data_IF_450183704176
#
_entry.id   IF_450183704176
#
_cell.length_a   1.000
_cell.length_b   1.000
_cell.length_c   1.000
_cell.angle_alpha   90.00
_cell.angle_beta   90.00
_cell.angle_gamma   90.00
#
_symmetry.space_group_name_H-M   'P 1'
#
loop_
_entity.id
_entity.type
_entity.pdbx_description
1 polymer ?
#
# COMPACT_ATOMS: atom_id res chain seq x y z
N UNK A 1 96.91 29.67 -96.48
CA UNK A 1 95.82 30.43 -95.52
C UNK A 1 94.27 30.12 -95.69
N UNK A 2 93.47 30.24 -96.23
CA UNK A 2 91.87 29.03 -96.07
C UNK A 2 92.25 27.93 -95.51
N UNK A 3 92.90 27.27 -95.89
CA UNK A 3 93.20 25.39 -95.19
C UNK A 3 93.07 25.42 -93.85
N UNK A 4 94.06 26.74 -92.82
CA UNK A 4 93.94 27.22 -91.92
C UNK A 4 92.70 26.81 -91.06
N UNK A 5 91.86 28.12 -91.81
CA UNK A 5 90.82 28.66 -91.00
C UNK A 5 90.01 27.71 -91.17
N UNK A 6 89.61 26.69 -92.06
CA UNK A 6 88.20 25.84 -92.25
C UNK A 6 88.98 24.82 -91.24
N UNK A 7 90.09 24.66 -91.02
CA UNK A 7 90.31 23.77 -89.75
C UNK A 7 90.27 24.25 -88.44
N UNK A 8 90.28 25.40 -88.15
CA UNK A 8 90.13 26.49 -86.54
C UNK A 8 88.56 26.05 -86.70
N UNK A 9 87.57 26.79 -87.57
CA UNK A 9 86.23 26.68 -87.88
C UNK A 9 85.47 25.26 -87.39
N UNK A 10 85.86 23.47 -87.83
CA UNK A 10 85.92 22.85 -87.91
C UNK A 10 85.94 22.32 -86.20
N UNK A 11 86.80 22.94 -86.34
CA UNK A 11 87.51 22.60 -84.83
C UNK A 11 86.56 22.91 -83.48
N UNK A 12 86.20 24.51 -83.78
CA UNK A 12 85.29 24.99 -82.87
C UNK A 12 84.19 24.32 -82.95
N UNK A 13 83.55 23.99 -83.82
CA UNK A 13 82.45 23.52 -84.54
C UNK A 13 82.04 22.05 -83.71
N UNK A 14 83.01 21.59 -83.79
CA UNK A 14 83.51 20.11 -82.81
C UNK A 14 83.14 20.37 -81.58
N UNK A 15 83.93 21.39 -81.23
CA UNK A 15 83.66 21.77 -79.49
C UNK A 15 82.45 22.10 -79.27
N UNK A 16 82.04 23.13 -79.71
CA UNK A 16 80.20 23.42 -79.52
C UNK A 16 79.31 22.82 -79.84
N UNK A 17 79.17 21.50 -81.02
CA UNK A 17 78.59 20.18 -80.43
C UNK A 17 78.94 19.47 -79.76
N UNK A 18 79.92 18.81 -78.85
CA UNK A 18 80.17 18.72 -78.13
C UNK A 18 79.50 19.47 -76.66
N UNK A 19 80.04 20.51 -76.49
CA UNK A 19 78.85 21.58 -75.00
C UNK A 19 77.45 21.03 -75.56
N UNK A 20 76.94 21.42 -76.76
CA UNK A 20 76.02 21.31 -76.80
C UNK A 20 75.21 19.71 -76.24
N UNK A 21 75.99 18.52 -76.62
CA UNK A 21 75.93 17.50 -75.83
C UNK A 21 75.46 16.94 -74.69
N UNK A 22 76.78 17.66 -74.34
CA UNK A 22 76.58 17.54 -72.33
C UNK A 22 75.38 18.61 -72.12
N UNK A 23 75.02 19.22 -72.88
CA UNK A 23 73.96 20.56 -72.47
C UNK A 23 72.43 19.74 -72.15
N UNK A 24 72.53 19.09 -73.42
CA UNK A 24 71.30 18.08 -73.67
C UNK A 24 71.26 17.09 -72.90
N UNK A 25 72.07 16.22 -72.73
CA UNK A 25 72.62 15.35 -71.45
C UNK A 25 71.94 15.61 -70.30
N UNK A 26 72.91 16.97 -69.41
CA UNK A 26 71.87 17.32 -68.01
C UNK A 26 70.84 17.24 -68.01
N UNK A 27 70.27 18.76 -69.18
CA UNK A 27 69.09 19.11 -68.96
C UNK A 27 67.99 17.72 -69.10
N UNK A 28 68.26 16.40 -69.97
CA UNK A 28 67.60 15.07 -69.54
C UNK A 28 67.69 13.86 -68.30
N UNK A 29 69.09 14.69 -68.19
CA UNK A 29 68.89 14.18 -67.02
C UNK A 29 67.97 15.08 -65.73
N UNK A 30 67.83 16.17 -65.62
CA UNK A 30 66.95 16.81 -64.98
C UNK A 30 65.74 17.04 -64.80
N UNK A 31 65.48 17.05 -66.18
CA UNK A 31 63.70 16.54 -66.23
C UNK A 31 63.44 14.82 -66.42
N UNK A 32 64.39 14.30 -66.20
CA UNK A 32 64.00 13.01 -65.56
C UNK A 32 64.02 12.45 -64.29
N UNK A 33 64.95 13.39 -63.72
CA UNK A 33 64.97 13.52 -62.32
C UNK A 33 63.51 14.11 -61.59
N UNK A 34 63.30 15.12 -62.18
CA UNK A 34 62.03 16.29 -62.39
C UNK A 34 60.58 14.96 -62.35
N UNK A 35 60.43 14.67 -63.35
CA UNK A 35 59.35 13.63 -63.48
C UNK A 35 59.13 12.34 -62.60
N UNK A 36 60.65 12.31 -61.89
CA UNK A 36 60.32 10.74 -60.67
C UNK A 36 59.74 11.93 -59.67
N UNK A 37 60.49 12.84 -59.61
CA UNK A 37 59.79 13.90 -58.27
C UNK A 37 58.02 14.26 -58.17
N UNK A 38 57.75 13.93 -59.23
CA UNK A 38 56.11 14.30 -59.46
C UNK A 38 55.43 13.39 -59.63
N UNK A 39 56.15 12.13 -59.96
CA UNK A 39 55.33 10.68 -59.81
C UNK A 39 54.37 10.59 -58.56
N UNK A 40 55.41 10.04 -57.44
CA UNK A 40 54.44 10.55 -55.70
C UNK A 40 53.68 11.63 -55.60
N UNK A 41 54.04 12.62 -56.13
CA UNK A 41 52.93 14.20 -55.81
C UNK A 41 51.70 13.34 -56.57
N UNK A 42 51.63 13.00 -57.66
CA UNK A 42 50.54 12.49 -58.29
C UNK A 42 49.97 11.36 -57.48
N UNK A 43 50.41 9.97 -57.05
CA UNK A 43 49.68 9.38 -55.77
C UNK A 43 49.28 10.13 -54.54
N UNK A 44 49.93 11.20 -54.38
CA UNK A 44 49.13 11.47 -52.57
C UNK A 44 48.22 12.53 -52.96
N UNK A 45 48.01 12.88 -54.41
CA UNK A 45 46.83 13.53 -54.55
C UNK A 45 46.12 12.92 -54.61
N UNK A 46 46.29 11.42 -55.36
CA UNK A 46 44.81 10.51 -55.74
C UNK A 46 44.61 9.72 -53.93
N UNK A 47 45.19 9.76 -53.10
CA UNK A 47 45.15 9.70 -51.42
C UNK A 47 44.64 10.82 -51.24
N UNK A 48 45.00 12.08 -51.31
CA UNK A 48 43.76 12.97 -51.13
C UNK A 48 42.59 13.19 -51.29
N UNK A 49 41.99 12.82 -52.54
CA UNK A 49 40.97 12.77 -53.31
C UNK A 49 39.68 11.42 -53.12
N UNK A 50 40.67 10.77 -52.43
CA UNK A 50 40.11 9.32 -51.96
C UNK A 50 39.89 9.77 -50.54
N UNK A 51 40.41 10.60 -49.37
CA UNK A 51 40.33 10.81 -48.22
C UNK A 51 38.94 11.92 -48.27
N UNK A 52 38.91 12.71 -49.07
CA UNK A 52 38.13 13.84 -49.42
C UNK A 52 36.68 13.12 -49.19
N UNK A 53 36.69 12.20 -50.45
CA UNK A 53 35.25 11.43 -50.42
C UNK A 53 34.69 10.42 -49.65
N UNK A 54 35.76 10.06 -48.38
CA UNK A 54 35.40 9.86 -47.58
C UNK A 54 34.93 10.34 -46.65
N UNK A 55 35.27 11.26 -46.10
CA UNK A 55 34.90 12.97 -45.99
C UNK A 55 33.64 13.39 -45.77
N UNK A 56 33.12 12.95 -47.42
CA UNK A 56 31.77 13.54 -47.42
C UNK A 56 30.56 12.53 -47.49
N UNK A 57 31.26 10.99 -47.48
CA UNK A 57 30.40 10.29 -47.21
C UNK A 57 29.91 10.15 -45.70
N UNK A 58 31.13 10.28 -44.97
CA UNK A 58 30.77 10.54 -43.18
C UNK A 58 29.72 11.81 -42.71
N UNK A 59 30.11 12.72 -43.52
CA UNK A 59 29.33 13.95 -43.22
C UNK A 59 27.92 13.60 -43.94
N UNK A 60 27.66 12.95 -44.89
CA UNK A 60 26.50 12.49 -45.37
C UNK A 60 25.61 11.23 -44.10
N UNK A 61 26.43 10.94 -43.81
CA UNK A 61 25.72 9.70 -43.14
C UNK A 61 25.34 10.92 -41.28
N UNK A 62 26.41 11.60 -40.88
CA UNK A 62 26.12 12.31 -39.92
C UNK A 62 24.57 13.48 -40.02
N UNK A 63 24.79 13.51 -41.34
CA UNK A 63 22.95 14.50 -41.56
C UNK A 63 21.86 13.98 -41.72
N UNK A 64 22.07 12.63 -41.81
CA UNK A 64 21.22 11.88 -41.94
C UNK A 64 20.55 11.30 -40.51
N UNK A 65 21.66 11.52 -39.33
CA UNK A 65 21.15 10.67 -38.22
C UNK A 65 20.81 11.76 -37.30
N UNK A 66 21.62 13.20 -37.84
CA UNK A 66 21.42 14.15 -37.33
C UNK A 66 19.42 14.37 -37.27
N UNK A 67 19.30 14.26 -38.07
CA UNK A 67 17.93 14.32 -39.07
C UNK A 67 16.92 13.23 -38.07
N UNK A 68 17.29 11.97 -37.95
CA UNK A 68 17.17 11.09 -37.24
C UNK A 68 16.61 11.80 -35.72
N UNK A 69 17.97 12.68 -35.25
CA UNK A 69 17.93 12.24 -33.85
C UNK A 69 16.86 13.61 -33.61
N UNK A 70 17.06 14.81 -34.19
CA UNK A 70 15.38 15.42 -34.34
C UNK A 70 14.20 15.30 -34.34
N UNK A 71 13.78 14.33 -35.13
CA UNK A 71 12.57 13.84 -34.83
C UNK A 71 12.45 12.99 -33.82
N UNK A 72 13.76 12.18 -33.29
CA UNK A 72 13.38 10.97 -31.71
C UNK A 72 13.15 12.10 -30.58
N UNK A 73 14.05 13.19 -30.96
CA UNK A 73 13.87 14.69 -29.55
C UNK A 73 12.58 15.19 -29.50
N UNK A 74 11.72 14.81 -30.69
CA UNK A 74 10.30 15.99 -31.30
C UNK A 74 9.28 14.99 -30.30
N UNK A 75 9.37 13.49 -30.55
CA UNK A 75 9.07 12.59 -29.62
C UNK A 75 8.99 12.47 -28.70
N UNK A 76 10.47 12.73 -28.05
CA UNK A 76 10.15 12.95 -26.49
C UNK A 76 9.73 14.08 -26.02
N UNK A 77 9.82 15.14 -26.71
CA UNK A 77 9.13 16.37 -25.97
C UNK A 77 7.60 16.17 -26.19
N UNK A 78 7.35 15.45 -27.02
CA UNK A 78 5.57 15.33 -27.24
C UNK A 78 4.98 14.00 -25.56
N UNK A 79 6.05 13.31 -25.67
CA UNK A 79 6.10 12.51 -24.26
C UNK A 79 5.92 13.07 -22.83
N UNK A 80 7.00 14.10 -23.23
CA UNK A 80 7.24 14.73 -21.98
C UNK A 80 6.13 15.72 -21.36
N UNK A 81 5.26 16.08 -22.49
CA UNK A 81 4.38 16.69 -22.21
C UNK A 81 2.90 16.14 -22.15
N UNK A 82 2.87 14.99 -22.54
CA UNK A 82 1.90 13.95 -22.21
C UNK A 82 1.96 13.53 -20.67
N UNK A 83 3.42 13.46 -20.16
CA UNK A 83 3.33 13.27 -19.04
C UNK A 83 3.28 14.47 -17.99
N UNK A 84 3.48 15.55 -18.70
CA UNK A 84 3.30 17.23 -17.47
C UNK A 84 1.67 17.01 -17.27
N UNK A 85 1.11 16.74 -18.47
CA UNK A 85 -0.41 17.06 -18.34
C UNK A 85 -1.40 15.58 -17.25
N UNK A 86 -0.81 14.04 -17.68
CA UNK A 86 -1.16 13.66 -16.71
C UNK A 86 -0.55 13.67 -15.03
N UNK A 87 0.42 13.84 -14.69
CA UNK A 87 0.85 14.99 -13.50
C UNK A 87 0.41 15.39 -13.04
N UNK A 88 -0.42 16.55 -13.97
CA UNK A 88 -1.36 17.59 -13.40
C UNK A 88 -2.52 16.99 -13.05
N UNK A 89 -3.08 15.97 -13.98
CA UNK A 89 -4.17 15.54 -13.57
C UNK A 89 -4.09 14.73 -12.32
N UNK A 90 -2.95 14.22 -11.96
CA UNK A 90 -2.75 12.84 -11.02
C UNK A 90 -2.94 13.91 -9.62
N UNK A 91 -2.49 15.00 -9.54
CA UNK A 91 -2.15 16.55 -8.31
C UNK A 91 -3.88 16.55 -8.20
N UNK A 92 -5.11 16.45 -9.32
CA UNK A 92 -6.11 16.71 -8.87
C UNK A 92 -7.02 16.13 -8.39
N UNK A 93 -6.74 14.67 -8.81
CA UNK A 93 -7.34 13.87 -8.22
C UNK A 93 -6.86 13.20 -6.95
N UNK A 94 -5.85 13.26 -6.35
CA UNK A 94 -5.36 13.69 -5.10
C UNK A 94 -6.07 14.30 -4.31
N UNK A 95 -6.31 16.02 -4.41
CA UNK A 95 -7.37 16.58 -4.23
C UNK A 95 -8.54 16.45 -3.82
N UNK A 96 -8.85 15.93 -4.94
CA UNK A 96 -10.82 15.59 -4.83
C UNK A 96 -10.81 14.09 -3.82
N UNK A 97 -9.09 13.43 -3.52
CA UNK A 97 -9.69 11.94 -2.60
C UNK A 97 -9.54 12.73 -1.31
N UNK A 98 -8.18 13.08 -0.97
CA UNK A 98 -8.42 14.01 0.27
C UNK A 98 -9.95 14.60 0.46
N UNK A 99 -10.50 15.76 -0.48
CA UNK A 99 -11.44 16.05 0.04
C UNK A 99 -12.67 15.28 0.48
N UNK A 100 -13.25 14.05 -0.57
CA UNK A 100 -13.91 12.91 0.10
C UNK A 100 -13.43 12.03 0.95
N UNK A 101 -12.34 11.74 1.55
CA UNK A 101 -11.85 11.60 3.01
C UNK A 101 -11.83 12.02 3.80
N UNK A 102 -11.83 13.75 3.90
CA UNK A 102 -12.80 14.07 4.77
C UNK A 102 -14.49 14.94 5.00
N UNK A 103 -14.91 14.48 4.00
CA UNK A 103 -16.47 14.37 4.01
C UNK A 103 -16.94 12.76 4.63
N UNK A 104 -16.09 11.67 4.20
CA UNK A 104 -16.19 10.29 5.04
C UNK A 104 -16.01 10.28 6.44
N UNK A 105 -15.11 10.67 7.14
CA UNK A 105 -14.80 11.30 8.39
C UNK A 105 -15.96 12.00 9.09
N UNK A 106 -16.55 13.16 8.51
CA UNK A 106 -17.49 13.83 8.90
C UNK A 106 -18.81 13.17 8.90
N UNK A 107 -19.23 12.36 8.05
CA UNK A 107 -20.56 11.61 7.80
C UNK A 107 -20.47 10.63 8.75
N UNK A 108 -19.11 9.84 9.27
CA UNK A 108 -18.90 8.84 9.83
C UNK A 108 -19.23 9.17 11.44
N UNK A 109 -18.38 10.66 11.68
CA UNK A 109 -18.81 11.30 13.52
C UNK A 109 -19.82 11.73 13.01
N UNK A 110 -20.67 12.11 12.54
CA UNK A 110 -22.11 12.59 12.03
C UNK A 110 -23.40 10.78 12.60
N UNK A 111 -22.37 9.90 11.90
CA UNK A 111 -23.51 8.72 12.56
C UNK A 111 -23.05 8.29 13.38
N UNK A 112 -21.98 8.22 14.35
CA UNK A 112 -21.93 7.80 15.65
C UNK A 112 -22.29 8.70 16.35
N UNK A 113 -22.47 9.93 15.91
CA UNK A 113 -23.35 10.81 17.12
C UNK A 113 -24.54 10.45 17.23
N UNK A 114 -25.02 10.19 15.76
CA UNK A 114 -26.69 9.70 15.76
C UNK A 114 -27.03 8.82 16.38
N UNK A 115 -26.16 7.61 16.25
CA UNK A 115 -26.47 6.37 17.08
C UNK A 115 -26.11 6.56 18.11
N UNK A 116 -25.18 7.20 18.96
CA UNK A 116 -25.80 7.17 20.19
C UNK A 116 -26.20 8.27 21.32
N UNK A 117 -27.31 9.14 20.18
CA UNK A 117 -28.60 9.57 20.42
C UNK A 117 -30.39 8.60 20.64
N UNK A 118 -29.80 7.16 20.08
CA UNK A 118 -30.53 5.95 20.18
C UNK A 118 -30.50 5.36 21.69
N UNK A 119 -31.31 5.71 22.33
CA UNK A 119 -31.17 4.47 23.45
C UNK A 119 -31.63 3.62 23.12
N UNK A 120 -30.55 2.63 23.26
CA UNK A 120 -30.63 1.20 22.53
C UNK A 120 -31.53 0.54 23.56
N UNK A 121 -32.84 -0.15 23.64
CA UNK A 121 -33.42 -0.67 24.47
C UNK A 121 -32.73 -1.86 25.02
N UNK A 122 -31.78 -2.41 24.41
CA UNK A 122 -30.00 -3.22 24.93
C UNK A 122 -29.38 -2.57 25.39
N UNK A 123 -28.86 -3.74 26.53
CA UNK A 123 -27.59 -3.14 27.07
C UNK A 123 -26.31 -3.35 26.45
N UNK A 124 -25.27 -3.10 26.42
CA UNK A 124 -24.22 -2.69 26.19
C UNK A 124 -23.10 -3.98 27.38
N UNK A 125 -22.39 -4.70 26.80
CA UNK A 125 -21.05 -5.31 26.90
C UNK A 125 -20.69 -4.80 28.50
N UNK A 126 -20.06 -3.77 28.10
CA UNK A 126 -19.92 -2.35 29.36
C UNK A 126 -20.29 -1.90 30.51
N UNK A 127 -22.07 -1.72 30.16
CA UNK A 127 -22.59 -1.88 30.86
C UNK A 127 -23.33 -3.01 31.49
N UNK A 128 -23.21 -3.77 30.97
CA UNK A 128 -23.32 -5.48 32.05
C UNK A 128 -22.30 -5.90 33.06
N UNK A 129 -20.77 -5.48 31.85
CA UNK A 129 -19.86 -5.52 33.26
C UNK A 129 -19.71 -4.55 34.53
N UNK A 130 -19.93 -3.41 34.18
CA UNK A 130 -20.06 -2.76 35.50
C UNK A 130 -21.25 -3.24 36.45
N UNK A 131 -22.62 -3.73 35.53
CA UNK A 131 -23.48 -4.31 36.87
C UNK A 131 -23.29 -5.22 37.62
N UNK A 132 -22.33 -5.99 37.42
CA UNK A 132 -21.76 -7.38 37.82
C UNK A 132 -20.79 -6.72 38.56
N UNK A 133 -19.60 -5.73 38.30
CA UNK A 133 -18.76 -5.05 39.58
C UNK A 133 -20.00 -4.34 40.52
N UNK A 134 -20.97 -3.87 40.22
CA UNK A 134 -21.43 -3.11 40.97
C UNK A 134 -22.29 -4.26 42.04
N UNK A 135 -22.67 -5.39 41.66
CA UNK A 135 -23.09 -6.56 42.54
C UNK A 135 -22.23 -7.13 43.57
N UNK A 136 -20.93 -7.50 42.58
CA UNK A 136 -19.62 -7.70 43.19
C UNK A 136 -19.38 -7.31 44.64
N UNK A 137 -19.57 -5.72 44.31
CA UNK A 137 -19.26 -4.43 45.05
C UNK A 137 -20.25 -4.36 46.51
N UNK A 138 -21.73 -4.80 45.81
CA UNK A 138 -22.78 -4.69 46.88
C UNK A 138 -22.29 -5.63 47.90
N UNK A 139 -22.02 -7.12 47.76
CA UNK A 139 -21.98 -8.25 48.41
C UNK A 139 -20.46 -7.56 49.12
N UNK A 140 -19.66 -7.45 49.15
CA UNK A 140 -19.25 -7.20 49.74
C UNK A 140 -19.13 -6.19 50.95
N UNK A 141 -20.06 -5.33 50.83
CA UNK A 141 -20.86 -4.68 51.90
C UNK A 141 -22.00 -5.03 52.78
N UNK A 142 -22.55 -6.18 52.00
CA UNK A 142 -23.62 -7.21 52.89
C UNK A 142 -23.51 -7.78 54.30
N UNK A 143 -24.29 -7.43 54.85
CA UNK A 143 -23.88 -8.24 56.12
C UNK A 143 -24.03 -9.49 56.25
N UNK A 144 -25.14 -10.25 55.22
CA UNK A 144 -25.32 -11.85 54.97
C UNK A 144 -25.50 -12.18 53.39
N UNK A 145 -25.71 -12.98 53.47
CA UNK A 145 -25.69 -13.91 51.95
C UNK A 145 -27.64 -13.50 51.41
N UNK A 146 -28.06 -13.92 52.15
CA UNK A 146 -29.32 -13.90 52.04
C UNK A 146 -29.84 -12.11 51.86
N UNK A 147 -29.27 -11.25 52.59
CA UNK A 147 -29.86 -9.86 52.36
C UNK A 147 -29.07 -9.59 50.86
N UNK A 148 -28.47 -10.06 50.70
CA UNK A 148 -27.38 -9.81 49.28
C UNK A 148 -28.30 -10.00 48.12
N UNK A 149 -28.98 -11.37 48.33
CA UNK A 149 -29.38 -12.32 47.46
C UNK A 149 -31.25 -11.74 47.12
N UNK A 150 -31.47 -11.20 48.41
CA UNK A 150 -32.51 -10.30 48.02
C UNK A 150 -32.28 -8.97 47.56
N UNK A 151 -31.31 -8.57 47.93
CA UNK A 151 -31.46 -6.86 47.32
C UNK A 151 -31.06 -6.81 46.24
N UNK A 152 -30.65 -7.75 45.20
CA UNK A 152 -30.33 -8.01 43.75
C UNK A 152 -31.74 -8.27 43.25
N UNK A 153 -32.47 -9.19 43.59
CA UNK A 153 -33.47 -9.20 43.22
C UNK A 153 -34.82 -8.81 43.16
N UNK A 154 -34.43 -7.62 44.15
CA UNK A 154 -35.45 -6.45 44.25
C UNK A 154 -35.43 -5.45 43.05
N UNK A 155 -36.15 -4.92 42.44
CA UNK A 155 -35.99 -3.96 41.33
C UNK A 155 -35.59 -2.79 41.67
N UNK A 156 -36.15 -2.16 43.12
CA UNK A 156 -35.52 -0.79 43.24
C UNK A 156 -33.86 -0.02 43.55
N UNK A 157 -33.40 -1.69 43.90
CA UNK A 157 -31.96 -1.81 43.61
C UNK A 157 -31.07 -1.74 42.79
N UNK A 158 -31.77 -1.57 41.58
CA UNK A 158 -30.90 -0.66 40.35
C UNK A 158 -29.98 -2.49 39.98
N UNK A 159 -30.42 -3.54 40.10
CA UNK A 159 -29.53 -4.70 39.57
C UNK A 159 -30.38 -5.51 38.24
N UNK A 160 -31.19 -4.52 37.93
CA UNK A 160 -31.82 -4.58 36.34
C UNK A 160 -32.02 -3.52 35.78
N UNK A 161 -31.63 -3.69 34.72
CA UNK A 161 -31.68 -2.37 33.51
C UNK A 161 -32.31 -2.58 32.00
N UNK A 162 -33.14 -2.38 31.58
CA UNK A 162 -33.36 -2.37 30.13
C UNK A 162 -34.00 -4.19 30.01
N UNK A 163 -33.04 -4.92 28.99
CA UNK A 163 -32.71 -6.29 28.76
C UNK A 163 -31.95 -6.79 30.03
N UNK A 164 -31.45 -6.15 30.72
CA UNK A 164 -29.93 -6.64 31.70
C UNK A 164 -30.68 -6.84 32.82
N UNK A 165 -29.97 -7.86 33.20
CA UNK A 165 -30.13 -8.50 34.60
C UNK A 165 -29.06 -8.88 35.41
N UNK A 166 -29.03 -9.01 36.53
CA UNK A 166 -27.93 -9.84 37.35
C UNK A 166 -28.36 -10.69 37.49
N UNK A 167 -27.68 -12.27 37.91
CA UNK A 167 -28.26 -13.32 38.23
C UNK A 167 -27.27 -13.94 38.86
N UNK A 168 -27.99 -15.34 39.77
CA UNK A 168 -26.80 -15.91 40.96
C UNK A 168 -27.67 -17.14 40.38
N UNK A 169 -26.30 -18.40 40.59
CA UNK A 169 -26.69 -19.60 40.48
C UNK A 169 -25.97 -20.40 41.55
N UNK A 170 -26.29 -21.19 41.87
CA UNK A 170 -26.07 -22.43 42.72
C UNK A 170 -25.42 -23.35 41.76
N UNK A 171 -24.32 -24.51 42.03
CA UNK A 171 -23.87 -25.46 41.69
C UNK A 171 -25.13 -26.19 40.84
N UNK A 172 -26.51 -26.75 41.86
CA UNK A 172 -27.56 -27.23 41.61
C UNK A 172 -28.23 -26.56 39.94
N UNK A 173 -27.80 -25.30 39.58
CA UNK A 173 -28.18 -24.81 38.77
C UNK A 173 -29.27 -23.69 39.05
N UNK A 174 -29.87 -24.07 40.27
CA UNK A 174 -30.52 -23.03 40.53
C UNK A 174 -30.80 -21.47 40.60
N UNK A 175 -31.17 -20.84 40.17
CA UNK A 175 -31.41 -18.93 40.21
C UNK A 175 -31.35 -18.91 41.94
N UNK A 176 -31.02 -18.04 42.33
CA UNK A 176 -31.04 -17.42 43.61
C UNK A 176 -30.92 -16.62 44.02
N UNK A 177 -30.70 -16.01 43.30
CA UNK A 177 -31.16 -14.08 42.51
C UNK A 177 -31.52 -13.96 41.22
N UNK A 178 -32.49 -13.28 40.87
CA UNK A 178 -32.66 -12.80 39.30
C UNK A 178 -33.44 -11.08 39.47
N UNK A 179 -32.21 -10.07 38.75
CA UNK A 179 -32.24 -8.77 39.20
C UNK A 179 -33.71 -9.02 38.55
N UNK A 180 -34.84 -7.89 39.21
CA UNK A 180 -36.30 -7.45 38.79
C UNK A 180 -37.17 -8.42 38.51
N UNK A 181 -36.83 -9.80 38.80
CA UNK A 181 -37.79 -10.95 38.89
C UNK A 181 -37.58 -11.90 39.74
N UNK A 182 -38.35 -11.75 40.66
CA UNK A 182 -38.70 -12.59 42.15
C UNK A 182 -39.01 -13.77 41.30
N UNK A 183 -40.10 -13.88 39.93
CA UNK A 183 -40.93 -15.34 40.57
C UNK A 183 -39.46 -16.02 39.27
N UNK A 184 -38.29 -15.61 39.29
CA UNK A 184 -37.18 -16.81 38.30
C UNK A 184 -36.67 -17.39 39.89
N UNK A 185 -36.21 -16.61 41.00
CA UNK A 185 -35.76 -17.40 42.24
C UNK A 185 -36.32 -18.47 42.47
N UNK A 186 -35.16 -19.72 42.41
CA UNK A 186 -35.92 -20.81 42.41
C UNK A 186 -36.05 -22.05 41.22
N UNK A 187 -36.23 -21.23 40.05
CA UNK A 187 -36.29 -22.19 38.89
C UNK A 187 -35.35 -22.51 38.22
N UNK A 188 -34.67 -23.68 37.69
CA UNK A 188 -33.48 -23.85 37.13
C UNK A 188 -32.91 -23.80 35.85
N UNK A 189 -31.43 -23.37 35.36
CA UNK A 189 -31.40 -23.08 34.00
C UNK A 189 -31.37 -24.04 33.07
N UNK A 190 -31.25 -25.50 33.56
CA UNK A 190 -31.94 -26.55 32.95
C UNK A 190 -33.40 -27.02 32.71
N UNK A 191 -34.00 -26.04 33.48
CA UNK A 191 -35.64 -26.26 32.99
C UNK A 191 -36.08 -24.53 31.30
N UNK A 192 -35.21 -24.10 31.09
CA UNK A 192 -35.04 -23.75 30.22
C UNK A 192 -35.49 -23.78 28.86
N UNK A 193 -36.47 -24.22 28.43
CA UNK A 193 -36.73 -24.48 27.26
C UNK A 193 -35.97 -24.34 26.05
N UNK A 194 -35.34 -24.92 25.17
CA UNK A 194 -34.60 -24.74 23.86
C UNK A 194 -33.14 -24.41 24.18
N UNK A 195 -32.58 -24.79 25.20
CA UNK A 195 -30.73 -24.94 25.16
C UNK A 195 -30.74 -25.89 26.37
N UNK A 196 -29.42 -26.22 25.51
CA UNK A 196 -28.37 -27.08 26.71
C UNK A 196 -28.29 -26.60 27.92
N UNK A 197 -29.19 -26.90 28.86
CA UNK A 197 -29.14 -25.99 30.75
C UNK A 197 -27.72 -26.67 31.32
N UNK A 198 -27.50 -28.11 31.27
CA UNK A 198 -26.65 -28.40 31.85
C UNK A 198 -25.29 -28.29 31.08
N UNK A 199 -25.07 -27.89 29.96
CA UNK A 199 -24.23 -27.72 29.28
C UNK A 199 -23.61 -26.28 29.35
N UNK A 200 -24.53 -24.96 29.23
CA UNK A 200 -24.85 -23.89 29.80
C UNK A 200 -24.24 -23.65 31.18
N UNK A 201 -24.73 -24.37 32.26
CA UNK A 201 -24.14 -24.16 33.76
C UNK A 201 -23.11 -24.54 33.74
N UNK A 202 -22.30 -25.90 33.28
CA UNK A 202 -21.19 -26.28 33.01
C UNK A 202 -20.26 -24.79 32.68
N UNK A 203 -20.26 -24.61 31.52
CA UNK A 203 -19.76 -23.35 30.89
C UNK A 203 -19.26 -22.17 31.94
N UNK A 204 -20.95 -21.95 32.78
CA UNK A 204 -20.73 -20.77 33.59
C UNK A 204 -19.83 -20.87 34.90
N UNK A 205 -19.63 -22.33 35.34
CA UNK A 205 -19.21 -22.48 36.47
C UNK A 205 -17.80 -22.58 36.13
N UNK A 206 -17.50 -23.13 34.82
CA UNK A 206 -15.60 -23.19 34.82
C UNK A 206 -15.13 -22.17 34.17
N UNK A 207 -15.95 -21.08 33.37
CA UNK A 207 -15.76 -19.69 32.82
C UNK A 207 -15.31 -18.71 34.77
N UNK A 208 -16.18 -18.97 35.15
CA UNK A 208 -16.43 -18.09 36.91
C UNK A 208 -15.33 -18.48 37.72
N UNK A 209 -15.02 -19.75 37.71
CA UNK A 209 -13.65 -20.92 38.46
C UNK A 209 -13.04 -20.27 37.71
N UNK A 210 -12.44 -19.99 36.75
CA UNK A 210 -11.16 -19.81 36.32
C UNK A 210 -10.49 -18.54 36.26
N UNK A 211 -11.35 -17.27 35.84
CA UNK A 211 -11.71 -15.67 35.55
C UNK A 211 -13.17 -15.64 35.11
N UNK A 212 -12.94 -13.78 35.72
CA UNK A 212 -14.01 -13.58 34.80
C UNK A 212 -14.01 -13.27 34.02
N UNK A 213 -15.41 -13.43 32.78
CA UNK A 213 -15.35 -13.80 31.74
C UNK A 213 -16.03 -14.15 30.84
N UNK A 214 -16.59 -13.84 29.89
CA UNK A 214 -18.03 -14.25 28.93
C UNK A 214 -18.34 -15.56 28.41
N UNK A 215 -19.23 -15.76 28.71
CA UNK A 215 -20.40 -17.38 28.52
C UNK A 215 -20.95 -16.69 27.07
N UNK A 216 -20.89 -17.90 26.26
CA UNK A 216 -21.49 -17.45 25.27
C UNK A 216 -22.79 -18.50 24.75
N UNK A 217 -24.33 -18.35 24.72
CA UNK A 217 -25.21 -19.43 24.07
C UNK A 217 -26.36 -19.24 23.81
N UNK A 218 -27.00 -19.66 22.69
CA UNK A 218 -28.53 -19.50 22.41
C UNK A 218 -29.40 -19.60 23.28
N UNK A 219 -30.30 -18.75 22.92
CA UNK A 219 -31.92 -18.53 24.14
C UNK A 219 -32.88 -18.12 23.60
N UNK A 220 -34.32 -18.57 23.34
CA UNK A 220 -35.09 -18.05 23.05
C UNK A 220 -35.10 -16.81 24.05
N UNK A 221 -35.33 -15.30 23.19
CA UNK A 221 -36.01 -14.59 23.68
C UNK A 221 -37.21 -13.99 24.20
N UNK A 222 -37.54 -14.00 25.70
CA UNK A 222 -39.02 -13.81 25.93
C UNK A 222 -39.87 -12.76 25.43
N UNK A 223 -39.05 -12.00 24.88
CA UNK A 223 -39.82 -10.34 24.18
C UNK A 223 -40.09 -10.55 22.63
N UNK A 224 -39.41 -11.23 21.66
CA UNK A 224 -39.45 -11.76 20.51
C UNK A 224 -39.67 -13.30 19.96
N UNK A 225 -40.13 -14.03 21.14
CA UNK A 225 -39.79 -15.32 20.65
C UNK A 225 -38.85 -16.00 19.81
N UNK A 226 -37.78 -15.24 19.19
CA UNK A 226 -36.82 -15.68 18.47
C UNK A 226 -35.25 -16.07 19.28
N UNK A 227 -34.62 -17.27 18.73
CA UNK A 227 -33.62 -17.81 19.27
C UNK A 227 -32.44 -16.42 19.30
N UNK A 228 -31.79 -16.32 19.91
CA UNK A 228 -30.51 -14.94 19.65
C UNK A 228 -29.73 -15.38 20.88
N UNK A 229 -28.28 -15.17 19.81
CA UNK A 229 -27.11 -15.32 20.84
C UNK A 229 -27.16 -14.67 21.75
N UNK A 230 -26.85 -14.90 23.23
CA UNK A 230 -26.87 -14.04 24.33
C UNK A 230 -25.05 -14.44 25.17
N UNK A 231 -24.92 -13.27 25.39
CA UNK A 231 -23.36 -13.20 26.05
C UNK A 231 -23.32 -13.23 27.48
N UNK A 232 -23.27 -13.80 28.56
CA UNK A 232 -23.20 -13.56 30.35
C UNK A 232 -22.16 -13.41 30.53
N UNK A 233 -21.67 -12.10 31.10
CA UNK A 233 -20.59 -12.15 31.86
C UNK A 233 -20.58 -11.95 33.27
N UNK A 234 -19.07 -13.20 33.34
CA UNK A 234 -19.58 -13.99 34.84
C UNK A 234 -18.86 -14.03 35.48
N UNK A 235 -18.70 -14.08 37.38
CA UNK A 235 -17.54 -14.36 37.73
C UNK A 235 -18.44 -15.08 39.11
N UNK A 236 -17.10 -15.88 39.67
CA UNK A 236 -17.22 -16.73 41.02
C UNK A 236 -17.38 -15.60 41.94
N UNK A 237 -18.37 -15.63 42.80
CA UNK A 237 -18.70 -14.53 44.90
C UNK A 237 -18.90 -15.96 45.36
N UNK A 238 -18.23 -15.86 46.46
CA UNK A 238 -17.96 -16.95 47.01
C UNK A 238 -17.91 -18.70 46.59
N UNK A 239 -19.63 -18.99 46.70
CA UNK A 239 -19.31 -20.38 46.19
C UNK A 239 -20.28 -20.25 45.02
N UNK A 240 -20.86 -19.40 44.51
CA UNK A 240 -21.77 -19.10 43.37
C UNK A 240 -21.91 -18.35 42.15
N UNK A 241 -22.07 -18.85 41.11
CA UNK A 241 -21.75 -17.95 39.84
C UNK A 241 -22.83 -16.85 39.68
N UNK A 242 -22.00 -15.33 39.59
CA UNK A 242 -22.93 -14.06 39.72
C UNK A 242 -22.43 -13.76 38.04
N UNK A 243 -23.54 -13.05 37.22
CA UNK A 243 -23.49 -12.69 35.96
C UNK A 243 -24.57 -11.78 35.44
N UNK A 244 -24.69 -11.34 34.66
CA UNK A 244 -24.80 -10.36 33.85
C UNK A 244 -25.31 -10.73 32.19
N UNK A 245 -26.09 -10.90 31.55
CA UNK A 245 -26.04 -11.21 30.34
C UNK A 245 -26.77 -9.79 28.97
N UNK A 246 -26.21 -9.91 27.73
CA UNK A 246 -26.78 -8.54 26.94
C UNK A 246 -26.47 -10.18 25.44
N UNK A 247 -27.49 -9.37 24.81
CA UNK A 247 -27.90 -10.31 23.52
C UNK A 247 -26.67 -9.50 22.31
N UNK A 248 -25.80 -10.52 21.74
CA UNK A 248 -25.39 -10.29 20.74
C UNK A 248 -25.54 -9.45 19.71
N UNK A 249 -27.02 -9.61 19.08
CA UNK A 249 -27.63 -8.90 18.13
C UNK A 249 -28.81 -7.67 18.42
N UNK A 250 -28.22 -6.74 18.23
CA UNK A 250 -29.22 -5.27 17.99
C UNK A 250 -30.70 -5.63 17.59
N UNK A 251 -31.71 -5.89 18.05
CA UNK A 251 -33.34 -5.92 17.76
C UNK A 251 -33.33 -4.79 17.35
N UNK A 252 -33.71 -4.25 16.18
CA UNK A 252 -34.36 -3.43 15.67
C UNK A 252 -35.77 -3.30 16.08
N UNK A 253 -36.76 -2.54 16.99
CA UNK A 253 -37.87 -2.21 17.25
C UNK A 253 -39.03 -1.99 15.98
#
# INVERSE_FOLDING_TARGET
MVASEVRSLAQRSAESAKEIRLLIGESSAQVSASVQKIRPAGGDITRIVSGIRDVAANMAQISTSSAEQSAGLSEIRQAVRQLDEITQRNAQMVEHAVHQSSNLEDRASTLVESVALFQLQQGSPEEAIALVERAVAHRRRSGSRDSFLRDLTHPAQGFFDRDMYVFVLDRSGAYLAFGGNAAKVGTRVQDIAGIDGQGLLDSIFLQASREPGWVEYDISNPATGRVQTKMSYVVMVDDLALGCGVYRNLVAS
#
